data_IF_252001503392
#
_entry.id   IF_252001503392
#
_cell.length_a   1.000
_cell.length_b   1.000
_cell.length_c   1.000
_cell.angle_alpha   90.00
_cell.angle_beta   90.00
_cell.angle_gamma   90.00
#
_symmetry.space_group_name_H-M   'P 1'
#
loop_
_entity.id
_entity.type
_entity.pdbx_description
1 polymer ?
#
# COMPACT_ATOMS: atom_id res chain seq x y z
N UNK A 1 7.74 18.26 10.04
CA UNK A 1 8.33 17.01 10.45
C UNK A 1 7.48 16.28 10.06
N UNK A 2 7.80 15.11 9.35
CA UNK A 2 6.92 13.19 8.74
C UNK A 2 7.55 12.28 10.96
N UNK A 3 6.36 12.45 11.61
CA UNK A 3 6.85 11.24 12.94
C UNK A 3 7.52 10.22 12.77
N UNK A 4 7.13 9.53 11.42
CA UNK A 4 7.96 8.40 11.41
C UNK A 4 7.10 7.05 11.70
N UNK A 5 5.60 7.34 12.36
CA UNK A 5 4.68 6.69 12.57
C UNK A 5 4.02 6.26 11.61
N UNK A 6 3.84 6.53 10.51
CA UNK A 6 3.32 5.60 9.21
C UNK A 6 4.40 4.16 9.21
N UNK A 7 5.88 4.22 9.17
CA UNK A 7 6.48 3.50 9.11
C UNK A 7 6.46 2.29 10.41
N UNK A 8 6.48 2.93 11.77
CA UNK A 8 6.36 1.78 12.58
C UNK A 8 4.98 1.02 12.50
N UNK A 9 4.09 2.08 12.11
CA UNK A 9 2.38 1.61 12.02
C UNK A 9 2.61 0.03 10.92
N UNK A 10 3.32 0.44 10.03
CA UNK A 10 3.74 -0.94 9.16
C UNK A 10 4.68 -1.71 9.65
N UNK A 11 5.47 -1.70 10.35
CA UNK A 11 6.79 -2.64 10.73
C UNK A 11 6.08 -3.40 11.72
N UNK A 12 5.14 -2.91 12.62
CA UNK A 12 4.21 -3.52 13.78
C UNK A 12 3.15 -3.98 13.09
N UNK A 13 2.65 -4.22 11.83
CA UNK A 13 1.77 -4.99 10.96
C UNK A 13 2.28 -6.15 10.95
N UNK A 14 3.72 -5.89 9.79
CA UNK A 14 4.24 -6.76 9.46
C UNK A 14 4.61 -8.06 10.15
N UNK A 15 5.49 -7.46 11.74
CA UNK A 15 6.22 -8.16 12.51
C UNK A 15 5.26 -8.79 13.38
N UNK A 16 4.07 -8.36 13.66
CA UNK A 16 3.22 -9.37 14.94
C UNK A 16 1.95 -9.33 14.31
N UNK A 17 1.51 -9.18 13.49
CA UNK A 17 0.17 -9.90 12.40
C UNK A 17 0.05 -10.35 11.05
N UNK A 18 1.63 -10.62 10.59
CA UNK A 18 1.81 -11.14 8.80
C UNK A 18 1.68 -10.03 7.97
N UNK A 19 0.95 -8.56 7.93
CA UNK A 19 0.32 -8.03 6.72
C UNK A 19 1.29 -7.85 5.70
N UNK A 20 1.31 -8.45 4.72
CA UNK A 20 2.22 -8.54 3.70
C UNK A 20 1.33 -8.22 2.41
N UNK A 21 0.38 -7.74 2.43
CA UNK A 21 -0.19 -7.28 1.24
C UNK A 21 -1.44 -5.95 1.64
N UNK A 22 -1.75 -5.25 0.67
CA UNK A 22 -2.48 -4.32 0.90
C UNK A 22 -2.64 -3.78 -0.41
N UNK A 23 -3.63 -2.26 -0.49
CA UNK A 23 -4.26 -2.01 -1.45
C UNK A 23 -4.10 -0.40 -1.28
N UNK A 24 -3.71 0.17 -2.59
CA UNK A 24 -3.44 1.58 -2.56
C UNK A 24 -3.99 2.67 -3.88
N UNK A 25 -4.87 3.11 -3.83
CA UNK A 25 -5.37 3.77 -4.83
C UNK A 25 -4.11 4.87 -5.59
N UNK A 26 -4.11 4.29 -6.81
CA UNK A 26 -2.84 4.85 -8.12
C UNK A 26 -3.05 6.15 -7.93
N UNK A 27 -3.97 7.17 -7.98
CA UNK A 27 -3.23 8.57 -7.93
C UNK A 27 -2.97 9.15 -6.62
N UNK A 28 -2.67 7.90 -5.62
CA UNK A 28 -1.96 8.44 -4.42
C UNK A 28 -0.36 8.16 -4.29
N UNK A 29 0.37 8.63 -5.90
CA UNK A 29 1.68 8.83 -5.41
C UNK A 29 2.64 8.30 -4.40
N UNK A 30 2.06 9.39 -3.47
CA UNK A 30 2.97 10.05 -2.31
C UNK A 30 2.65 8.27 -1.68
N UNK A 31 1.74 7.90 -1.67
CA UNK A 31 1.30 6.69 -0.83
C UNK A 31 2.18 5.13 -1.10
N UNK A 32 1.23 5.32 -2.53
CA UNK A 32 2.50 4.29 -3.56
C UNK A 32 4.13 3.84 -3.02
N UNK A 33 5.03 5.35 -3.53
CA UNK A 33 6.34 5.34 -3.64
C UNK A 33 6.49 5.54 -1.08
N UNK A 34 5.61 5.61 -1.29
CA UNK A 34 5.48 5.21 0.54
C UNK A 34 5.72 3.76 0.81
N UNK A 35 5.04 2.94 0.57
CA UNK A 35 5.35 1.23 0.52
C UNK A 35 6.05 0.89 -0.48
N UNK A 36 6.60 1.16 -1.97
CA UNK A 36 7.77 0.71 -2.59
C UNK A 36 9.22 1.02 -1.71
N UNK A 37 8.88 2.02 -0.97
CA UNK A 37 10.22 2.21 0.07
C UNK A 37 10.41 1.56 1.38
N UNK A 38 9.21 0.59 1.49
CA UNK A 38 9.18 -0.44 2.31
C UNK A 38 9.40 -1.80 1.99
N UNK A 39 9.34 -1.76 0.59
CA UNK A 39 9.66 -3.33 -0.32
C UNK A 39 8.35 -3.89 -1.04
N UNK A 40 7.33 -3.10 -0.55
CA UNK A 40 6.09 -3.84 -1.35
C UNK A 40 6.33 -3.24 -2.79
N UNK A 41 5.28 -4.05 -3.36
CA UNK A 41 5.76 -4.61 -5.04
C UNK A 41 4.06 -4.40 -5.78
N UNK A 42 3.57 -3.48 -6.72
CA UNK A 42 2.38 -3.90 -7.48
C UNK A 42 2.72 -5.69 -7.94
N UNK A 43 1.62 -5.96 -7.60
CA UNK A 43 1.19 -7.43 -8.60
C UNK A 43 0.11 -7.74 -9.04
N UNK A 44 -0.86 -6.26 -9.33
CA UNK A 44 -2.62 -6.36 -9.98
C UNK A 44 -2.75 -4.92 -9.91
N UNK A 45 -3.22 -4.81 -10.78
CA UNK A 45 -3.80 -2.95 -10.99
C UNK A 45 -5.32 -3.69 -11.56
N UNK A 46 -6.46 -2.76 -10.61
CA UNK A 46 -7.92 -2.52 -10.86
C UNK A 46 -8.29 -1.24 -11.77
N UNK A 47 -8.89 -1.15 -12.73
CA UNK A 47 -9.15 0.21 -13.08
C UNK A 47 -9.81 0.75 -12.35
N UNK A 48 -11.29 -0.09 -11.67
CA UNK A 48 -12.21 0.43 -10.64
C UNK A 48 -11.81 -0.04 -9.33
N UNK A 49 -12.37 0.73 -8.46
CA UNK A 49 -12.83 0.10 -7.28
C UNK A 49 -13.63 -0.76 -6.94
N UNK A 50 -13.67 -1.03 -5.35
CA UNK A 50 -14.82 -2.17 -5.64
C UNK A 50 -16.20 -1.48 -5.31
N UNK A 51 -16.33 -0.31 -5.45
CA UNK A 51 -17.66 0.20 -5.88
C UNK A 51 -18.06 0.60 -6.70
N UNK A 52 -17.07 0.73 -7.59
CA UNK A 52 -17.31 0.79 -9.42
C UNK A 52 -16.86 1.86 -10.04
N UNK A 53 -16.57 3.05 -8.99
CA UNK A 53 -16.16 4.04 -9.71
C UNK A 53 -14.76 4.22 -10.48
N UNK A 54 -14.52 4.99 -11.35
CA UNK A 54 -13.16 5.28 -12.05
C UNK A 54 -11.97 5.29 -10.62
N UNK A 55 -11.50 5.17 -9.84
CA UNK A 55 -10.72 5.13 -8.94
C UNK A 55 -9.60 3.81 -8.94
N UNK A 56 -8.75 3.89 -9.78
CA UNK A 56 -7.82 2.54 -10.30
C UNK A 56 -7.11 2.10 -8.94
N UNK A 57 -7.29 0.90 -8.29
CA UNK A 57 -6.81 0.61 -7.48
C UNK A 57 -5.24 -0.49 -7.40
N UNK A 58 -3.97 -0.49 -7.24
CA UNK A 58 -2.87 -1.14 -7.12
C UNK A 58 -3.17 -2.54 -6.00
N UNK A 59 -2.69 -3.20 -5.96
CA UNK A 59 -2.79 -3.86 -5.17
C UNK A 59 -1.37 -4.64 -5.15
N UNK A 60 -0.69 -4.56 -3.96
CA UNK A 60 0.68 -4.48 -3.89
C UNK A 60 1.13 -5.35 -2.64
N UNK A 61 2.06 -6.47 -2.61
CA UNK A 61 2.67 -7.74 -1.48
C UNK A 61 4.37 -6.81 -1.47
N UNK A 62 4.31 -7.52 -0.44
CA UNK A 62 5.80 -7.57 0.49
C UNK A 62 6.50 -9.27 0.76
N UNK A 63 7.39 -9.42 -0.67
CA UNK A 63 7.40 -10.76 -0.78
C UNK A 63 8.60 -11.55 0.69
#
# INVERSE_FOLDING_TARGET
MKTGLGRKLIEEAIENYSVNELVVNEQNPKAKGFYEHLGFKVYKRNPIDEQGNQYPILFMHLG
#
